data_IF_146605447124
#
_entry.id   IF_146605447124
#
_cell.length_a   1.000
_cell.length_b   1.000
_cell.length_c   1.000
_cell.angle_alpha   90.00
_cell.angle_beta   90.00
_cell.angle_gamma   90.00
#
_symmetry.space_group_name_H-M   'P 1'
#
loop_
_entity.id
_entity.type
_entity.pdbx_description
1 polymer ?
#
# COMPACT_ATOMS: atom_id res chain seq x y z
N UNK A 1 1.41 9.76 -16.10
CA UNK A 1 2.66 8.45 -15.71
C UNK A 1 2.84 7.97 -14.24
N UNK A 2 2.62 7.22 -13.77
CA UNK A 2 2.68 6.24 -12.81
C UNK A 2 3.63 6.93 -11.77
N UNK A 3 3.15 7.40 -10.26
CA UNK A 3 4.30 7.80 -9.32
C UNK A 3 4.93 6.32 -9.09
N UNK A 4 6.73 6.82 -9.05
CA UNK A 4 7.63 6.21 -9.38
C UNK A 4 7.46 5.35 -8.08
N UNK A 5 7.23 4.96 -6.95
CA UNK A 5 7.16 4.45 -5.75
C UNK A 5 6.02 3.38 -6.02
N UNK A 6 4.90 3.66 -6.61
CA UNK A 6 3.84 2.85 -6.73
C UNK A 6 4.45 1.97 -7.92
N UNK A 7 4.80 1.89 -9.01
CA UNK A 7 5.62 1.44 -10.07
C UNK A 7 6.48 0.13 -8.73
N UNK A 8 7.20 0.59 -8.28
CA UNK A 8 7.63 -0.30 -7.49
C UNK A 8 7.33 -1.25 -6.59
N UNK A 9 5.87 -0.13 -5.94
CA UNK A 9 5.31 -1.44 -4.90
C UNK A 9 4.45 -2.41 -5.99
N UNK A 10 4.47 -2.08 -7.17
CA UNK A 10 3.29 -3.30 -8.33
C UNK A 10 4.28 -4.27 -8.89
N UNK A 11 6.14 -3.85 -8.64
CA UNK A 11 7.09 -4.66 -9.44
C UNK A 11 7.74 -5.88 -8.20
N UNK A 12 6.83 -5.24 -6.69
CA UNK A 12 7.30 -6.62 -5.74
C UNK A 12 6.89 -8.40 -5.47
N UNK A 13 8.03 -9.03 -5.77
CA UNK A 13 7.59 -10.63 -5.34
C UNK A 13 7.27 -10.93 -4.04
N UNK A 14 5.73 -11.10 -3.92
CA UNK A 14 5.54 -11.31 -2.44
C UNK A 14 5.81 -12.76 -2.22
N UNK A 15 5.91 -13.62 -1.27
CA UNK A 15 6.10 -14.81 -0.69
C UNK A 15 5.49 -14.81 0.27
N UNK A 16 4.60 -15.62 0.97
CA UNK A 16 4.07 -16.14 2.09
C UNK A 16 4.74 -16.32 3.27
N UNK A 17 5.96 -17.03 2.95
CA UNK A 17 7.08 -16.70 4.47
C UNK A 17 7.99 -15.81 4.89
N UNK A 18 7.55 -15.24 5.97
CA UNK A 18 8.39 -14.45 6.71
C UNK A 18 10.02 -14.54 7.08
N UNK A 19 10.79 -13.69 6.42
CA UNK A 19 12.33 -13.97 6.22
C UNK A 19 12.44 -13.35 7.86
N UNK A 20 13.74 -13.65 8.47
CA UNK A 20 14.10 -14.07 9.85
C UNK A 20 14.58 -12.07 10.32
N UNK A 21 13.37 -11.10 10.94
CA UNK A 21 13.45 -10.23 10.96
C UNK A 21 13.40 -9.77 12.68
N UNK A 22 14.01 -8.49 12.79
CA UNK A 22 13.83 -8.24 14.11
C UNK A 22 12.63 -7.80 14.54
N UNK A 23 12.00 -8.40 16.01
CA UNK A 23 10.79 -8.12 16.73
C UNK A 23 9.74 -6.62 16.19
N UNK A 24 10.92 -5.63 16.23
CA UNK A 24 10.21 -4.64 16.22
C UNK A 24 10.01 -4.00 14.43
N UNK A 25 10.65 -4.73 13.35
CA UNK A 25 10.18 -4.31 11.98
C UNK A 25 9.22 -5.56 11.76
N UNK A 26 9.07 -6.70 12.57
CA UNK A 26 8.13 -7.29 12.17
C UNK A 26 6.61 -6.64 12.75
N UNK A 27 7.01 -6.41 13.61
CA UNK A 27 5.23 -5.37 14.36
C UNK A 27 4.69 -4.45 13.32
N UNK A 28 5.95 -3.92 13.05
CA UNK A 28 5.79 -2.86 11.81
C UNK A 28 4.81 -3.75 10.36
N UNK A 29 5.35 -4.63 10.21
CA UNK A 29 4.44 -4.82 8.70
C UNK A 29 3.36 -5.93 9.17
N UNK A 30 3.34 -6.30 10.18
CA UNK A 30 1.99 -7.44 10.50
C UNK A 30 0.93 -6.60 11.20
N UNK A 31 1.17 -4.92 11.53
CA UNK A 31 0.00 -4.56 12.33
C UNK A 31 -1.04 -5.01 11.56
N UNK A 32 -2.14 -5.16 12.23
CA UNK A 32 -3.24 -5.26 12.02
C UNK A 32 -4.41 -4.02 12.13
N UNK A 33 -4.15 -2.78 11.79
CA UNK A 33 -4.80 -1.98 11.40
C UNK A 33 -4.20 -0.88 10.66
N UNK A 34 -4.57 0.40 10.89
CA UNK A 34 -4.00 0.94 9.61
C UNK A 34 -2.57 1.99 9.96
N UNK A 35 -1.63 2.14 8.82
CA UNK A 35 -0.25 2.81 9.19
C UNK A 35 -0.28 4.44 9.11
N UNK A 36 -1.95 4.77 8.81
CA UNK A 36 -2.00 6.22 9.27
C UNK A 36 -1.86 6.45 10.73
N UNK A 37 -2.52 5.47 11.76
CA UNK A 37 -2.83 5.82 13.26
C UNK A 37 -1.55 5.49 13.53
N UNK A 38 -0.52 4.59 13.29
CA UNK A 38 0.82 3.74 13.57
C UNK A 38 2.00 5.19 13.56
N UNK A 39 1.54 6.02 12.68
CA UNK A 39 2.74 7.25 12.36
C UNK A 39 2.08 8.39 12.91
N UNK A 40 0.69 8.33 13.39
CA UNK A 40 0.55 9.52 14.33
C UNK A 40 0.64 9.34 15.78
N UNK A 41 1.19 7.87 15.83
CA UNK A 41 1.83 7.48 17.15
C UNK A 41 2.60 7.79 17.78
N UNK A 42 3.52 8.07 16.45
CA UNK A 42 5.09 8.23 16.65
C UNK A 42 5.03 9.97 16.91
N UNK A 43 3.99 10.64 16.82
CA UNK A 43 4.03 12.34 16.63
C UNK A 43 3.86 12.68 15.67
N UNK A 44 3.69 11.97 14.19
CA UNK A 44 4.24 12.57 12.99
C UNK A 44 2.50 12.97 12.64
N UNK A 45 2.33 14.17 11.80
CA UNK A 45 1.11 14.78 11.02
C UNK A 45 1.04 13.86 9.78
N UNK A 46 -0.11 13.11 9.44
CA UNK A 46 -0.20 12.17 8.04
C UNK A 46 -0.53 13.04 7.50
N UNK A 47 -0.68 12.66 6.02
CA UNK A 47 -1.28 13.76 5.05
C UNK A 47 -1.71 12.33 3.81
N UNK A 48 -2.07 12.48 3.22
CA UNK A 48 -2.48 11.62 1.76
C UNK A 48 -2.26 12.67 0.73
N UNK A 49 -1.30 12.06 -0.21
CA UNK A 49 -1.46 12.60 -1.77
C UNK A 49 -2.35 11.37 -2.27
N UNK A 50 -3.08 11.75 -3.19
CA UNK A 50 -3.73 10.72 -4.45
C UNK A 50 -3.19 10.96 -5.39
N UNK A 51 -3.31 9.98 -5.90
CA UNK A 51 -2.15 9.52 -7.21
C UNK A 51 -3.82 9.06 -8.49
N UNK A 52 -4.19 7.87 -7.78
CA UNK A 52 -5.07 7.37 -8.56
C UNK A 52 -6.49 6.65 -7.56
N UNK A 53 -7.66 7.35 -7.73
CA UNK A 53 -8.83 6.56 -7.84
C UNK A 53 -10.06 6.32 -8.25
N UNK A 54 -10.40 5.68 -8.79
CA UNK A 54 -11.53 4.46 -9.39
C UNK A 54 -11.82 3.16 -9.59
N UNK A 55 -13.23 3.05 -10.59
CA UNK A 55 -13.32 2.03 -10.76
C UNK A 55 -12.28 1.30 -12.22
N UNK A 56 -11.38 0.10 -12.09
CA UNK A 56 -11.21 0.00 -13.11
C UNK A 56 -11.44 -1.73 -13.73
N UNK A 57 -10.70 -2.59 -14.72
CA UNK A 57 -11.01 -3.72 -15.05
C UNK A 57 -10.30 -4.51 -14.56
N UNK A 58 -10.57 -5.85 -14.69
CA UNK A 58 -9.64 -6.92 -14.26
C UNK A 58 -8.24 -7.11 -14.92
N UNK A 59 -7.70 -6.50 -15.93
CA UNK A 59 -6.77 -6.10 -16.70
C UNK A 59 -5.79 -4.94 -15.79
N UNK A 60 -6.22 -4.24 -14.78
CA UNK A 60 -5.76 -3.10 -14.15
C UNK A 60 -5.11 -3.75 -12.62
N UNK A 61 -5.80 -5.20 -12.14
CA UNK A 61 -5.16 -5.86 -11.27
C UNK A 61 -4.02 -6.95 -11.82
N UNK A 62 -2.84 -6.14 -11.25
CA UNK A 62 -1.46 -6.73 -11.23
C UNK A 62 -1.32 -8.41 -10.84
N UNK A 63 -0.79 -8.35 -9.42
CA UNK A 63 -1.18 -9.61 -9.05
C UNK A 63 -1.93 -10.02 -8.31
N UNK A 64 -3.26 -9.18 -8.31
CA UNK A 64 -3.90 -9.10 -6.91
C UNK A 64 -4.97 -9.98 -7.57
N UNK A 65 -5.76 -9.73 -8.84
CA UNK A 65 -6.67 -10.76 -9.79
C UNK A 65 -6.81 -12.10 -9.12
N UNK A 66 -6.05 -12.75 -8.67
CA UNK A 66 -5.85 -14.25 -8.44
C UNK A 66 -6.66 -14.27 -6.67
N UNK A 67 -6.63 -13.17 -6.42
CA UNK A 67 -6.77 -13.06 -4.58
C UNK A 67 -8.02 -12.52 -4.75
N UNK A 68 -8.47 -11.96 -5.57
CA UNK A 68 -10.07 -11.44 -5.76
C UNK A 68 -11.38 -11.98 -6.44
N UNK A 69 -12.58 -11.90 -5.94
CA UNK A 69 -13.57 -12.31 -6.45
C UNK A 69 -13.38 -11.92 -8.13
N UNK A 70 -14.03 -12.59 -8.93
CA UNK A 70 -14.41 -12.31 -10.58
C UNK A 70 -15.48 -11.46 -10.35
N UNK A 71 -15.50 -9.96 -10.59
CA UNK A 71 -16.46 -9.06 -10.77
C UNK A 71 -15.72 -8.31 -12.32
N UNK A 72 -16.76 -7.33 -12.65
CA UNK A 72 -16.18 -6.64 -13.94
C UNK A 72 -15.23 -5.18 -13.76
N UNK A 73 -15.98 -5.49 -12.37
CA UNK A 73 -15.21 -3.66 -12.19
C UNK A 73 -14.43 -3.91 -10.82
N UNK A 74 -13.19 -3.00 -10.43
CA UNK A 74 -12.75 -2.91 -9.01
C UNK A 74 -12.52 -1.70 -9.16
N UNK A 75 -12.62 -1.08 -7.51
CA UNK A 75 -12.21 0.06 -6.65
C UNK A 75 -10.85 -0.28 -6.67
N UNK A 76 -10.12 1.03 -7.35
CA UNK A 76 -8.40 0.71 -7.73
C UNK A 76 -8.49 2.42 -6.34
N UNK A 77 -8.03 2.35 -5.74
CA UNK A 77 -7.19 3.65 -4.95
C UNK A 77 -5.51 3.34 -4.44
N UNK A 78 -5.22 4.02 -5.35
CA UNK A 78 -3.62 4.34 -5.18
C UNK A 78 -3.16 5.65 -4.48
N UNK A 79 -2.45 5.57 -3.50
CA UNK A 79 -2.04 6.79 -2.66
C UNK A 79 -0.31 6.98 -2.31
N UNK A 80 0.16 8.00 -2.44
CA UNK A 80 1.33 8.11 -1.64
C UNK A 80 1.08 9.01 0.14
N UNK A 81 1.32 7.96 1.11
CA UNK A 81 0.88 8.36 2.54
C UNK A 81 2.43 9.26 3.24
N UNK A 82 2.31 10.37 3.57
CA UNK A 82 2.94 11.06 3.42
C UNK A 82 3.42 11.82 5.25
N UNK A 83 4.49 11.38 6.08
CA UNK A 83 4.47 12.01 7.68
C UNK A 83 5.45 13.49 7.30
N UNK A 84 4.79 14.28 8.07
CA UNK A 84 5.26 15.81 8.13
C UNK A 84 6.06 15.94 7.26
N UNK A 85 4.45 16.01 5.94
CA UNK A 85 5.37 16.09 4.34
C UNK A 85 6.20 15.51 3.40
N UNK A 86 6.75 14.64 4.39
CA UNK A 86 7.74 13.63 3.54
C UNK A 86 6.98 12.34 3.53
N UNK A 87 7.10 11.39 1.96
CA UNK A 87 6.66 10.29 1.31
C UNK A 87 7.34 8.93 2.09
N UNK A 88 6.55 8.39 3.23
CA UNK A 88 6.71 7.36 3.86
C UNK A 88 6.22 6.34 3.09
N UNK A 89 5.37 5.70 2.45
CA UNK A 89 4.55 4.63 2.07
C UNK A 89 3.73 4.95 0.82
N UNK A 90 4.20 4.24 0.02
CA UNK A 90 2.85 4.05 -1.41
C UNK A 90 2.03 2.81 -0.69
N UNK A 91 1.23 2.86 -1.22
CA UNK A 91 -0.22 2.21 -1.15
C UNK A 91 -1.48 2.22 -2.14
N UNK A 92 -1.84 1.21 -2.51
CA UNK A 92 -2.36 0.21 -3.86
C UNK A 92 -3.35 -0.54 -2.96
N UNK A 93 -4.37 -0.15 -3.36
CA UNK A 93 -6.04 -1.02 -2.39
C UNK A 93 -7.21 -1.13 -3.33
#
# INVERSE_FOLDING_TARGET
MPHPALTQLRALHYFAAMPPLDAHLRDWLLLEDSMTKRFEQQGKKVSVIMVNEGFVGRDALADEAPLLPSEPRYWLREIILCANGEPWLAGAR
#
